data_IF_001843838979
#
_entry.id   IF_001843838979
#
_cell.length_a   1.000
_cell.length_b   1.000
_cell.length_c   1.000
_cell.angle_alpha   90.00
_cell.angle_beta   90.00
_cell.angle_gamma   90.00
#
_symmetry.space_group_name_H-M   'P 1'
#
loop_
_entity.id
_entity.type
_entity.pdbx_description
1 polymer ?
#
# COMPACT_ATOMS: atom_id res chain seq x y z
N UNK A 1 -15.23 -6.29 -6.54
CA UNK A 1 -15.72 -7.46 -7.02
C UNK A 1 -17.51 -8.16 -6.71
N UNK A 2 -17.51 -7.51 -5.33
CA UNK A 2 -18.73 -7.90 -4.55
C UNK A 2 -19.99 -7.05 -4.97
N UNK A 3 -19.80 -5.98 -5.89
CA UNK A 3 -20.87 -5.29 -6.40
C UNK A 3 -21.17 -5.77 -7.57
N UNK A 4 -20.19 -6.35 -8.10
CA UNK A 4 -20.91 -7.12 -9.53
C UNK A 4 -21.47 -8.63 -9.42
N UNK A 5 -21.01 -8.80 -7.84
CA UNK A 5 -21.94 -10.14 -7.60
C UNK A 5 -23.48 -10.16 -7.22
N UNK A 6 -23.74 -8.81 -6.32
CA UNK A 6 -25.13 -8.11 -6.43
C UNK A 6 -25.87 -7.45 -7.46
N UNK A 7 -25.25 -7.12 -8.71
CA UNK A 7 -25.65 -6.59 -9.90
C UNK A 7 -25.83 -7.82 -10.92
N UNK A 8 -25.71 -9.25 -10.65
CA UNK A 8 -25.86 -10.21 -10.92
C UNK A 8 -26.37 -11.23 -10.41
N UNK A 9 -27.13 -11.01 -8.99
CA UNK A 9 -28.31 -11.24 -8.39
C UNK A 9 -29.46 -10.80 -8.71
N UNK A 10 -29.88 -9.87 -9.10
CA UNK A 10 -31.08 -9.33 -9.35
C UNK A 10 -32.06 -9.26 -8.03
N UNK A 11 -33.07 -8.39 -8.12
CA UNK A 11 -33.87 -8.44 -6.73
C UNK A 11 -34.70 -9.66 -6.29
N UNK A 12 -33.58 -10.82 -6.10
CA UNK A 12 -33.63 -11.72 -5.15
C UNK A 12 -32.41 -11.87 -4.45
N UNK A 13 -31.78 -10.78 -4.54
CA UNK A 13 -30.42 -10.47 -3.28
C UNK A 13 -31.11 -10.56 -1.82
N UNK A 14 -30.62 -11.33 -0.55
CA UNK A 14 -30.89 -11.39 0.75
C UNK A 14 -30.43 -10.07 1.47
N UNK A 15 -31.46 -9.21 2.01
CA UNK A 15 -31.59 -7.98 2.25
C UNK A 15 -30.19 -7.13 2.70
N UNK A 16 -29.12 -8.45 3.52
CA UNK A 16 -27.97 -7.49 3.51
C UNK A 16 -27.48 -7.01 2.33
N UNK A 17 -27.53 -7.96 0.99
CA UNK A 17 -26.25 -7.33 -0.38
C UNK A 17 -26.71 -5.83 -0.75
N UNK A 18 -28.49 -5.87 0.21
CA UNK A 18 -28.70 -3.92 -0.49
C UNK A 18 -28.05 -3.06 0.13
N UNK A 19 -27.30 -3.32 1.58
CA UNK A 19 -26.45 -2.55 2.26
C UNK A 19 -24.71 -2.25 1.22
N UNK A 20 -24.80 -3.36 0.25
CA UNK A 20 -23.70 -2.57 -0.69
C UNK A 20 -24.04 -1.58 -1.67
N UNK A 21 -25.09 -1.35 -1.62
CA UNK A 21 -25.34 -0.15 -2.54
C UNK A 21 -24.90 1.03 -1.89
N UNK A 22 -25.10 0.91 -0.34
CA UNK A 22 -23.98 2.25 -0.33
C UNK A 22 -22.68 2.42 -0.11
N UNK A 23 -22.93 3.20 -0.65
CA UNK A 23 -20.72 3.71 -0.46
C UNK A 23 -20.17 3.85 0.57
N UNK A 24 -21.18 4.28 1.77
CA UNK A 24 -20.46 4.56 3.20
C UNK A 24 -20.04 3.52 3.58
N UNK A 25 -21.46 2.60 3.27
CA UNK A 25 -21.02 0.95 3.70
C UNK A 25 -19.74 0.47 3.30
N UNK A 26 -19.44 0.30 1.66
CA UNK A 26 -18.43 0.11 0.84
C UNK A 26 -17.45 0.60 1.91
N UNK A 27 -17.05 1.95 2.09
CA UNK A 27 -16.00 2.44 2.32
C UNK A 27 -15.23 1.77 3.78
N UNK A 28 -16.43 1.56 4.63
CA UNK A 28 -16.29 1.21 6.12
C UNK A 28 -15.95 -0.14 6.23
N UNK A 29 -16.38 -0.93 5.07
CA UNK A 29 -15.76 -2.77 4.83
C UNK A 29 -14.37 -2.60 4.28
N UNK A 30 -14.73 -1.82 3.49
CA UNK A 30 -12.95 -1.86 2.82
C UNK A 30 -12.29 -1.24 3.52
N UNK A 31 -12.06 -0.28 5.05
CA UNK A 31 -11.15 0.18 5.40
C UNK A 31 -10.75 -0.89 6.29
N UNK A 32 -11.94 -1.49 7.03
CA UNK A 32 -11.89 -2.82 8.02
C UNK A 32 -11.22 -3.95 7.64
N UNK A 33 -11.04 -4.42 6.25
CA UNK A 33 -10.77 -5.50 5.60
C UNK A 33 -9.60 -4.84 5.51
N UNK A 34 -8.83 -3.49 5.08
CA UNK A 34 -7.34 -3.32 4.89
C UNK A 34 -6.65 -2.84 6.51
N UNK A 35 -7.46 -3.01 7.66
CA UNK A 35 -6.61 -3.15 8.64
C UNK A 35 -6.68 -4.86 9.28
N UNK A 36 -7.80 -5.08 9.11
CA UNK A 36 -7.44 -6.96 9.53
C UNK A 36 -6.54 -7.24 8.26
N UNK A 37 -6.17 -7.10 7.16
CA UNK A 37 -5.30 -7.55 6.42
C UNK A 37 -3.79 -7.56 6.88
N UNK A 38 -3.80 -5.50 7.22
CA UNK A 38 -2.34 -5.23 7.85
C UNK A 38 -1.69 -5.80 9.41
N UNK A 39 -3.46 -5.96 10.25
CA UNK A 39 -2.71 -6.12 11.36
C UNK A 39 -2.39 -7.63 11.16
N UNK A 40 -3.12 -9.21 10.24
CA UNK A 40 -2.27 -10.26 10.71
C UNK A 40 -1.15 -10.12 9.90
N UNK A 41 -1.04 -9.85 8.59
CA UNK A 41 0.11 -9.46 7.91
C UNK A 41 1.36 -8.98 8.68
N UNK A 42 1.15 -7.75 9.30
CA UNK A 42 1.92 -7.02 9.59
C UNK A 42 3.34 -7.89 10.59
N UNK A 43 2.81 -8.62 11.95
CA UNK A 43 3.85 -9.84 12.85
C UNK A 43 4.85 -10.50 11.64
N UNK A 44 4.55 -10.89 10.81
CA UNK A 44 5.11 -12.10 9.79
C UNK A 44 5.80 -10.89 8.82
N UNK A 45 5.57 -9.76 8.69
CA UNK A 45 6.44 -8.72 8.00
C UNK A 45 7.26 -8.27 8.55
N UNK A 46 6.87 -7.81 9.59
CA UNK A 46 8.33 -6.98 10.52
C UNK A 46 9.44 -8.36 10.78
N UNK A 47 9.14 -9.80 11.42
CA UNK A 47 10.06 -10.91 11.83
C UNK A 47 10.99 -11.07 10.02
N UNK A 48 10.20 -11.07 8.77
CA UNK A 48 11.05 -11.37 7.69
C UNK A 48 11.62 -10.71 7.31
N UNK A 49 11.49 -8.95 8.11
CA UNK A 49 12.90 -7.74 7.90
C UNK A 49 13.23 -8.02 8.45
N UNK A 50 13.32 -7.87 10.12
CA UNK A 50 14.27 -7.92 10.78
C UNK A 50 15.44 -9.06 10.58
N UNK A 51 14.50 -10.48 10.26
CA UNK A 51 15.69 -11.43 10.04
C UNK A 51 16.60 -11.37 8.55
N UNK A 52 15.86 -10.36 7.54
CA UNK A 52 17.30 -9.58 6.43
C UNK A 52 18.07 -9.16 6.85
N UNK A 53 18.27 -8.66 8.14
CA UNK A 53 18.95 -7.70 8.93
C UNK A 53 18.85 -6.05 8.26
N UNK A 54 17.42 -5.82 7.79
CA UNK A 54 17.15 -4.77 7.25
C UNK A 54 17.13 -3.59 8.09
N UNK A 55 18.28 -3.14 8.98
CA UNK A 55 17.74 -2.24 9.76
C UNK A 55 18.73 -1.30 9.23
N UNK A 56 17.95 0.24 9.54
CA UNK A 56 18.80 1.13 8.88
C UNK A 56 20.02 1.53 9.33
N UNK A 57 21.05 1.94 8.00
CA UNK A 57 22.57 2.03 7.95
C UNK A 57 22.65 3.63 8.75
N UNK A 58 22.48 3.68 10.01
CA UNK A 58 22.84 4.63 10.64
C UNK A 58 23.90 5.59 10.39
N UNK A 59 23.90 6.47 9.61
CA UNK A 59 24.83 7.74 9.15
C UNK A 59 25.24 8.33 10.85
N UNK A 60 26.26 8.07 11.10
CA UNK A 60 27.58 8.21 11.97
C UNK A 60 27.63 9.82 12.45
N UNK A 61 26.80 10.78 11.25
CA UNK A 61 27.05 12.35 11.63
C UNK A 61 25.14 12.82 12.30
N UNK A 62 24.90 12.14 13.34
CA UNK A 62 24.21 12.46 13.97
C UNK A 62 23.64 12.22 15.38
N UNK A 63 23.49 13.02 16.30
CA UNK A 63 23.46 13.03 17.38
C UNK A 63 22.48 11.96 18.24
N UNK A 64 23.67 10.91 19.39
CA UNK A 64 22.93 10.10 19.88
C UNK A 64 21.46 9.77 20.33
N UNK A 65 20.62 10.60 20.21
CA UNK A 65 18.98 10.19 20.65
C UNK A 65 18.84 9.82 19.29
N UNK A 66 19.29 9.86 18.22
CA UNK A 66 19.18 9.13 16.72
C UNK A 66 19.42 7.86 16.57
N UNK A 67 19.83 7.45 17.76
CA UNK A 67 20.33 5.74 17.57
C UNK A 67 19.36 4.81 18.26
N UNK A 68 18.53 5.59 18.72
CA UNK A 68 16.66 4.75 19.25
C UNK A 68 16.07 4.80 17.93
N UNK A 69 16.49 4.70 16.70
CA UNK A 69 15.56 4.32 15.47
C UNK A 69 16.27 3.05 14.90
N UNK A 70 17.26 2.62 15.72
CA UNK A 70 17.70 1.49 15.73
C UNK A 70 16.66 0.24 15.40
N UNK A 71 16.50 -0.52 14.55
CA UNK A 71 16.01 -1.73 14.27
C UNK A 71 14.49 -1.61 13.79
N UNK A 72 13.54 -0.25 13.44
CA UNK A 72 12.80 -0.44 12.83
C UNK A 72 12.74 -0.57 11.39
N UNK A 73 12.16 -1.95 10.90
CA UNK A 73 12.52 -2.09 9.18
C UNK A 73 11.45 -1.16 8.78
N UNK A 74 12.37 -0.94 7.64
CA UNK A 74 12.03 0.26 6.35
C UNK A 74 11.47 -1.00 5.51
N UNK A 75 10.43 0.04 5.01
CA UNK A 75 9.48 -0.95 3.76
C UNK A 75 7.77 -1.11 4.83
N UNK A 76 7.63 -1.32 5.69
CA UNK A 76 6.42 -1.45 6.46
C UNK A 76 5.01 -1.04 5.56
N UNK A 77 5.20 0.65 5.28
CA UNK A 77 3.88 1.18 4.65
C UNK A 77 3.90 0.37 2.96
N UNK A 78 4.42 -0.25 2.18
CA UNK A 78 3.86 -0.95 1.69
C UNK A 78 3.13 -2.23 1.51
N UNK A 79 3.44 -2.68 2.83
CA UNK A 79 2.35 -3.80 2.97
C UNK A 79 0.82 -3.09 3.60
N UNK A 80 0.54 -1.83 3.89
CA UNK A 80 -0.15 -1.14 4.39
C UNK A 80 -0.98 -0.79 3.07
N UNK A 81 -0.39 -0.28 2.17
CA UNK A 81 -0.49 0.36 0.87
C UNK A 81 -1.43 -0.56 0.10
N UNK A 82 -0.55 -1.93 -0.20
CA UNK A 82 -0.72 -3.13 -0.69
C UNK A 82 -2.41 -3.76 -0.31
N UNK A 83 -2.19 -3.62 1.06
CA UNK A 83 -3.98 -4.14 1.96
C UNK A 83 -4.74 -3.54 1.60
N UNK A 84 -4.79 -1.96 1.74
CA UNK A 84 -5.54 -0.89 0.96
C UNK A 84 -6.10 -1.03 -0.19
N UNK A 85 -5.16 -1.57 -1.31
CA UNK A 85 -5.48 -1.87 -2.78
C UNK A 85 -6.31 -3.07 -2.76
N UNK A 86 -5.95 -3.86 -2.27
CA UNK A 86 -6.94 -5.39 -2.60
C UNK A 86 -7.85 -5.07 -1.81
N UNK A 87 -7.77 -4.36 -0.41
CA UNK A 87 -9.54 -4.11 -0.30
C UNK A 87 -10.05 -2.91 -1.05
N UNK A 88 -9.38 -2.38 -1.79
CA UNK A 88 -10.87 -1.18 -2.71
C UNK A 88 -11.19 -2.14 -3.68
N UNK A 89 -10.03 -2.94 -4.31
CA UNK A 89 -10.21 -4.04 -5.73
C UNK A 89 -11.35 -4.80 -5.43
N UNK A 90 -11.43 -5.29 -3.63
CA UNK A 90 -13.13 -6.29 -3.59
C UNK A 90 -13.80 -5.35 -3.31
N UNK A 91 -14.09 -4.53 -2.66
CA UNK A 91 -15.61 -3.32 -2.33
C UNK A 91 -15.75 -2.24 -2.96
N UNK A 92 -14.90 -1.43 -3.66
CA UNK A 92 -15.30 -0.55 -4.49
C UNK A 92 -15.71 -0.95 -6.09
N UNK A 93 -16.53 0.21 -6.74
CA UNK A 93 -17.24 -0.10 -7.70
C UNK A 93 -15.67 0.01 -8.89
N UNK A 94 -15.96 -0.52 -9.60
CA UNK A 94 -15.05 -1.39 -10.66
C UNK A 94 -15.56 -0.74 -12.16
N UNK A 95 -16.63 -0.44 -12.24
CA UNK A 95 -17.38 0.29 -12.72
C UNK A 95 -16.70 1.43 -13.23
N UNK A 96 -16.62 2.47 -12.24
CA UNK A 96 -16.05 3.64 -12.06
C UNK A 96 -14.69 3.87 -12.57
N UNK A 97 -14.40 4.77 -13.65
CA UNK A 97 -12.92 4.68 -14.30
C UNK A 97 -12.21 5.63 -13.41
N UNK A 98 -12.76 6.39 -12.68
CA UNK A 98 -12.11 7.24 -11.73
C UNK A 98 -11.61 6.22 -10.43
N UNK A 99 -11.87 5.48 -9.99
CA UNK A 99 -11.49 4.21 -9.19
C UNK A 99 -10.39 3.67 -9.83
N UNK A 100 -9.98 2.84 -11.34
CA UNK A 100 -8.94 2.69 -12.06
C UNK A 100 -7.71 3.79 -11.73
N UNK A 101 -8.05 5.02 -12.06
CA UNK A 101 -7.47 5.56 -12.77
C UNK A 101 -6.54 6.60 -10.89
N UNK A 102 -7.51 5.70 -9.28
CA UNK A 102 -6.78 5.83 -8.50
C UNK A 102 -5.97 5.07 -7.95
N UNK A 103 -6.36 3.84 -8.25
CA UNK A 103 -5.78 2.37 -7.97
C UNK A 103 -4.51 2.73 -8.85
N UNK A 104 -4.38 2.82 -10.27
CA UNK A 104 -3.26 2.79 -11.06
C UNK A 104 -2.03 4.07 -10.29
N UNK A 105 -2.16 4.96 -10.31
CA UNK A 105 -1.80 6.05 -9.61
C UNK A 105 -1.08 5.54 -7.81
N UNK A 106 -2.15 5.20 -7.44
CA UNK A 106 -1.52 4.62 -5.95
C UNK A 106 -0.76 3.22 -6.25
N UNK A 107 -0.64 2.37 -7.04
CA UNK A 107 -0.06 1.36 -7.30
C UNK A 107 1.34 1.59 -7.70
N UNK A 108 1.43 2.78 -8.54
CA UNK A 108 2.55 3.01 -9.52
C UNK A 108 3.41 3.59 -8.44
N UNK A 109 3.11 4.81 -7.57
CA UNK A 109 3.64 5.18 -6.54
C UNK A 109 4.06 4.42 -5.42
N UNK A 110 3.20 3.02 -5.11
CA UNK A 110 3.59 1.65 -4.39
C UNK A 110 5.24 1.29 -4.94
N UNK A 111 4.82 1.06 -6.26
CA UNK A 111 6.28 0.31 -6.82
C UNK A 111 7.12 1.54 -6.62
N UNK A 112 7.17 2.81 -7.30
CA UNK A 112 8.50 3.56 -6.95
C UNK A 112 9.36 3.60 -5.59
N UNK A 113 8.18 3.70 -4.50
CA UNK A 113 8.46 3.89 -2.98
C UNK A 113 9.54 2.68 -2.87
N UNK A 114 8.49 1.32 -3.02
CA UNK A 114 9.41 0.32 -2.51
C UNK A 114 10.78 -0.03 -3.70
N UNK A 115 10.91 0.31 -4.83
CA UNK A 115 12.29 0.28 -5.54
C UNK A 115 13.01 0.99 -4.86
N UNK A 116 13.06 2.50 -4.28
CA UNK A 116 13.50 3.15 -4.20
C UNK A 116 14.17 2.94 -2.27
N UNK A 117 13.10 2.12 -1.43
CA UNK A 117 13.95 1.37 -0.12
C UNK A 117 14.09 0.38 -0.66
N UNK A 118 13.99 -0.48 -1.93
CA UNK A 118 14.64 -1.85 -2.47
C UNK A 118 16.48 -1.65 -2.02
N UNK A 119 16.58 -0.10 -3.10
CA UNK A 119 18.15 0.42 -3.18
C UNK A 119 19.03 1.03 -2.28
N UNK A 120 18.31 1.25 -1.64
CA UNK A 120 18.75 1.68 0.29
C UNK A 120 19.02 0.87 0.74
N UNK A 121 18.49 -0.74 0.79
CA UNK A 121 18.79 -1.56 1.51
C UNK A 121 20.04 -2.22 0.89
N UNK A 122 19.84 -2.56 -0.99
CA UNK A 122 20.89 -3.13 -1.37
C UNK A 122 22.38 -2.20 -1.36
N UNK A 123 22.45 -1.04 -1.31
CA UNK A 123 23.11 -0.46 -1.01
C UNK A 123 23.86 0.10 0.08
N UNK A 124 23.49 -0.45 0.87
CA UNK A 124 23.51 0.28 2.58
C UNK A 124 23.90 1.45 2.62
N UNK A 125 23.60 2.22 2.23
CA UNK A 125 23.37 3.90 1.91
C UNK A 125 22.80 4.37 2.16
N UNK A 126 22.12 5.34 2.50
CA UNK A 126 20.71 6.42 2.91
C UNK A 126 20.60 7.30 1.16
N UNK A 127 21.37 6.98 1.06
CA UNK A 127 21.28 7.47 -1.31
C UNK A 127 20.21 6.22 -1.79
N UNK A 128 19.02 6.28 -1.90
CA UNK A 128 18.54 5.64 -2.55
C UNK A 128 18.25 6.01 -4.07
N UNK A 129 17.07 5.49 -4.38
CA UNK A 129 16.95 6.04 -5.99
C UNK A 129 17.87 7.39 -6.40
N UNK A 130 18.75 8.07 -7.45
CA UNK A 130 19.24 9.20 -8.09
C UNK A 130 18.04 10.45 -7.83
N UNK A 131 18.10 11.41 -7.04
CA UNK A 131 16.52 12.04 -7.05
C UNK A 131 16.29 12.36 -8.50
N UNK A 132 17.11 12.86 -9.76
CA UNK A 132 16.47 12.98 -10.91
C UNK A 132 15.71 11.71 -11.44
N UNK A 133 16.65 10.79 -11.08
CA UNK A 133 15.45 9.51 -12.15
C UNK A 133 14.45 9.19 -10.60
N UNK A 134 14.27 9.73 -9.66
CA UNK A 134 12.93 9.46 -8.78
C UNK A 134 11.84 10.11 -9.28
N UNK A 135 12.10 11.70 -9.50
CA UNK A 135 11.47 12.75 -9.64
C UNK A 135 10.53 12.42 -11.21
N UNK A 136 11.75 12.26 -12.06
CA UNK A 136 10.96 11.31 -13.13
C UNK A 136 10.22 10.50 -13.72
N UNK A 137 10.29 9.50 -12.47
CA UNK A 137 9.89 8.29 -12.63
C UNK A 137 8.37 8.44 -11.78
N UNK A 138 8.47 9.73 -11.03
CA UNK A 138 7.14 9.84 -10.61
C UNK A 138 6.21 10.79 -11.49
N UNK A 139 6.79 12.03 -11.78
CA UNK A 139 6.04 12.62 -13.03
C UNK A 139 5.68 11.86 -14.44
N UNK A 140 6.29 10.78 -14.89
CA UNK A 140 6.29 9.87 -15.86
C UNK A 140 4.99 8.92 -15.33
N UNK A 141 4.87 8.41 -13.89
CA UNK A 141 3.89 7.70 -13.72
C UNK A 141 2.78 8.86 -13.59
N UNK A 142 2.62 9.56 -13.19
CA UNK A 142 1.61 10.69 -13.64
C UNK A 142 1.02 10.75 -14.84
N UNK A 143 1.83 11.59 -15.62
CA UNK A 143 1.64 11.24 -17.15
C UNK A 143 1.27 10.30 -17.64
N UNK A 144 1.12 9.02 -17.48
CA UNK A 144 0.86 7.57 -17.99
C UNK A 144 -0.81 7.61 -17.77
N UNK A 145 -1.18 8.48 -16.79
CA UNK A 145 -2.83 8.06 -16.01
C UNK A 145 -3.69 9.58 -16.39
#
# INVERSE_FOLDING_TARGET
>A
MFYYLHQVLGDDAPGFFRLLDSSVFRAIVALATALLITMILYPWLIKRLQAKQIGQVVRDDGPESHLSKRGTPTMGGTLLILSALVSCLLWSDLSNPFVWLTLGITASYTVIGFLDDYWKLRDKSSGGMPEKGKLISQLGSVGLF
#
